data_IF_798834131779
#
_entry.id   IF_798834131779
#
_cell.length_a   1.000
_cell.length_b   1.000
_cell.length_c   1.000
_cell.angle_alpha   90.00
_cell.angle_beta   90.00
_cell.angle_gamma   90.00
#
_symmetry.space_group_name_H-M   'P 1'
#
loop_
_entity.id
_entity.type
_entity.pdbx_description
1 polymer ?
#
# COMPACT_ATOMS: atom_id res chain seq x y z
N UNK A 1 9.14 -87.78 13.20
CA UNK A 1 10.37 -88.74 12.34
C UNK A 1 9.13 -89.59 11.40
N UNK A 2 9.37 -89.81 10.35
CA UNK A 2 8.78 -91.26 9.10
C UNK A 2 10.19 -91.57 8.79
N UNK A 3 9.90 -92.83 8.56
CA UNK A 3 11.02 -93.34 8.01
C UNK A 3 9.89 -94.34 6.74
N UNK A 4 10.44 -94.33 5.51
CA UNK A 4 9.85 -95.28 4.90
C UNK A 4 10.96 -95.92 3.72
N UNK A 5 10.98 -97.23 3.91
CA UNK A 5 12.17 -97.99 2.76
C UNK A 5 12.28 -97.58 1.07
N UNK A 6 11.27 -97.54 0.72
CA UNK A 6 10.23 -97.14 -0.56
C UNK A 6 10.31 -95.73 -1.29
N UNK A 7 10.07 -94.97 -0.04
CA UNK A 7 9.18 -93.22 -1.01
C UNK A 7 10.38 -92.57 -0.83
N UNK A 8 10.44 -91.90 -1.98
CA UNK A 8 10.94 -90.58 -2.33
C UNK A 8 10.37 -89.12 -2.18
N UNK A 9 8.87 -89.15 -1.72
CA UNK A 9 8.58 -88.45 -1.07
C UNK A 9 7.37 -88.40 0.47
N UNK A 10 7.49 -87.44 1.42
CA UNK A 10 7.23 -87.43 2.64
C UNK A 10 5.99 -86.31 2.23
N UNK A 11 4.69 -86.21 3.11
CA UNK A 11 3.95 -85.48 3.71
C UNK A 11 3.98 -85.35 4.81
N UNK A 12 3.79 -83.84 5.56
CA UNK A 12 3.76 -83.64 6.65
C UNK A 12 3.13 -82.44 7.23
N UNK A 13 2.29 -82.39 7.69
CA UNK A 13 0.75 -81.79 7.93
C UNK A 13 1.48 -81.02 9.02
N UNK A 14 1.16 -79.75 9.21
CA UNK A 14 1.93 -78.87 10.14
C UNK A 14 1.00 -77.69 10.34
N UNK A 15 0.65 -77.47 11.74
CA UNK A 15 -0.48 -76.34 11.47
C UNK A 15 0.52 -75.20 12.44
N UNK A 16 -0.11 -73.90 12.09
CA UNK A 16 0.50 -73.16 12.25
C UNK A 16 0.85 -72.48 13.75
N UNK A 17 1.48 -71.89 14.34
CA UNK A 17 1.49 -71.50 16.11
C UNK A 17 0.48 -70.38 15.67
N UNK A 18 0.49 -70.03 16.96
CA UNK A 18 -0.49 -68.74 17.26
C UNK A 18 0.63 -67.09 16.98
N UNK A 19 -0.50 -66.07 16.46
CA UNK A 19 0.40 -65.05 15.98
C UNK A 19 1.04 -64.67 17.22
N UNK A 20 2.14 -64.07 17.14
CA UNK A 20 3.31 -63.80 17.80
C UNK A 20 4.35 -64.89 18.13
N UNK A 21 4.58 -65.90 17.16
CA UNK A 21 5.40 -66.91 17.35
C UNK A 21 6.80 -66.74 16.47
N UNK A 22 6.82 -65.37 15.91
CA UNK A 22 7.95 -65.12 15.42
C UNK A 22 8.23 -66.18 14.34
N UNK A 23 9.17 -66.10 13.26
CA UNK A 23 9.56 -67.03 12.58
C UNK A 23 9.78 -68.59 12.57
N UNK A 24 9.14 -69.58 11.87
CA UNK A 24 9.26 -70.79 12.23
C UNK A 24 10.22 -71.16 11.28
N UNK A 25 11.15 -71.99 11.80
CA UNK A 25 12.00 -72.81 10.94
C UNK A 25 12.04 -74.45 10.98
N UNK A 26 11.97 -75.05 9.66
CA UNK A 26 11.74 -76.48 9.41
C UNK A 26 13.63 -77.21 8.88
N UNK A 27 13.52 -77.91 9.41
CA UNK A 27 14.89 -78.59 8.87
C UNK A 27 14.64 -80.14 8.60
N UNK A 28 14.55 -80.64 7.45
CA UNK A 28 14.81 -81.82 6.86
C UNK A 28 15.97 -82.50 6.71
N UNK A 29 16.29 -83.37 7.01
CA UNK A 29 17.84 -84.33 7.13
C UNK A 29 16.94 -85.70 6.07
N UNK A 30 17.80 -85.99 5.33
CA UNK A 30 17.51 -86.86 4.80
C UNK A 30 18.93 -88.17 4.30
N UNK A 31 18.32 -89.45 4.95
CA UNK A 31 20.01 -90.21 4.68
C UNK A 31 18.95 -91.54 3.56
N UNK A 32 20.05 -91.65 2.68
CA UNK A 32 19.38 -92.25 1.64
C UNK A 32 20.45 -93.59 1.62
N UNK A 33 20.54 -94.71 2.14
CA UNK A 33 21.23 -95.94 2.82
C UNK A 33 21.32 -96.63 1.72
N UNK A 34 22.58 -97.45 1.46
CA UNK A 34 22.23 -98.57 0.23
C UNK A 34 22.38 -100.03 0.75
N UNK A 35 21.77 -100.14 1.88
CA UNK A 35 21.04 -101.32 2.66
C UNK A 35 21.88 -102.35 3.13
N UNK A 36 23.33 -101.68 3.11
CA UNK A 36 23.98 -103.00 4.21
C UNK A 36 24.30 -101.93 5.56
N UNK A 37 25.48 -103.22 6.02
CA UNK A 37 25.54 -102.53 7.46
C UNK A 37 26.49 -101.71 8.34
N UNK A 38 27.25 -100.99 7.10
CA UNK A 38 28.00 -99.90 7.18
C UNK A 38 27.82 -98.58 6.51
N UNK A 39 28.41 -97.57 6.45
CA UNK A 39 28.47 -96.57 6.15
C UNK A 39 29.22 -96.06 4.99
N UNK A 40 29.65 -96.86 4.37
CA UNK A 40 30.26 -96.38 2.76
C UNK A 40 29.19 -96.80 1.82
N UNK A 41 29.38 -95.92 1.26
CA UNK A 41 28.25 -95.22 0.13
C UNK A 41 26.53 -94.76 0.67
N UNK A 42 26.68 -94.32 1.78
CA UNK A 42 25.50 -93.96 2.12
C UNK A 42 25.47 -92.42 1.45
N UNK A 43 24.37 -91.46 1.25
CA UNK A 43 24.44 -90.15 1.35
C UNK A 43 23.69 -89.54 2.20
N UNK A 44 24.14 -88.40 2.52
CA UNK A 44 22.92 -87.80 3.60
C UNK A 44 22.60 -86.14 2.73
N UNK A 45 21.43 -86.00 2.95
CA UNK A 45 21.14 -84.36 2.79
C UNK A 45 20.58 -83.40 3.71
N UNK A 46 20.55 -82.19 4.05
CA UNK A 46 19.79 -81.18 4.70
C UNK A 46 19.37 -80.18 3.64
N UNK A 47 18.13 -79.94 4.22
CA UNK A 47 17.73 -78.42 4.05
C UNK A 47 16.95 -77.83 4.76
N UNK A 48 16.75 -76.68 5.08
CA UNK A 48 16.03 -75.60 6.05
C UNK A 48 15.26 -74.80 5.24
N UNK A 49 14.21 -74.29 5.71
CA UNK A 49 12.99 -74.02 5.10
C UNK A 49 12.55 -73.17 6.42
N UNK A 50 13.03 -71.58 5.93
CA UNK A 50 12.14 -70.45 7.21
C UNK A 50 10.83 -70.03 6.51
N UNK A 51 9.78 -69.77 7.35
CA UNK A 51 8.89 -69.27 7.19
C UNK A 51 8.61 -68.17 8.14
N UNK A 52 8.45 -66.99 8.05
CA UNK A 52 8.21 -65.64 8.56
C UNK A 52 6.85 -65.95 8.92
N UNK A 53 6.35 -65.29 9.77
CA UNK A 53 5.29 -64.58 10.45
C UNK A 53 4.83 -63.63 9.44
N UNK A 54 3.42 -63.72 9.01
CA UNK A 54 3.07 -62.89 8.41
C UNK A 54 1.97 -61.68 9.66
N UNK A 55 2.90 -60.39 9.95
CA UNK A 55 2.30 -59.41 10.77
C UNK A 55 1.12 -59.06 10.51
N UNK A 56 0.19 -58.85 11.36
CA UNK A 56 -1.07 -58.39 11.31
C UNK A 56 -1.08 -56.77 10.84
N UNK A 57 -1.48 -56.13 10.13
CA UNK A 57 -1.37 -55.06 9.71
C UNK A 57 -2.04 -54.05 10.38
N UNK A 58 -1.56 -53.29 11.23
CA UNK A 58 -1.96 -51.74 11.79
C UNK A 58 -2.52 -50.80 11.15
N UNK A 59 -3.34 -50.33 10.77
CA UNK A 59 -3.80 -48.73 10.19
C UNK A 59 -2.79 -47.75 11.28
N UNK A 60 -2.31 -47.09 9.88
CA UNK A 60 -2.01 -45.89 10.30
C UNK A 60 -2.25 -44.89 10.71
N UNK A 61 -1.39 -44.07 12.12
CA UNK A 61 -2.08 -42.86 12.49
C UNK A 61 -1.53 -41.75 11.98
N UNK A 62 -2.94 -40.58 11.83
CA UNK A 62 -2.67 -39.24 11.52
C UNK A 62 -2.86 -38.13 12.47
N UNK A 63 -2.19 -36.94 12.48
CA UNK A 63 -2.67 -35.75 13.31
C UNK A 63 -2.84 -34.53 12.59
N UNK A 64 -3.58 -33.96 12.80
CA UNK A 64 -4.15 -32.72 12.05
C UNK A 64 -3.91 -31.62 12.86
N UNK A 65 -3.48 -30.47 12.25
CA UNK A 65 -3.83 -29.00 13.16
C UNK A 65 -3.85 -27.70 12.00
N UNK A 66 -4.51 -27.01 12.09
CA UNK A 66 -4.75 -25.81 11.75
C UNK A 66 -4.31 -24.50 12.71
N UNK A 67 -4.13 -23.66 12.17
CA UNK A 67 -3.11 -22.08 12.55
C UNK A 67 -4.75 -21.97 13.52
N UNK A 68 -4.53 -21.69 14.95
CA UNK A 68 -5.76 -21.01 15.76
C UNK A 68 -6.43 -19.41 15.26
N UNK A 69 -5.00 -19.13 14.54
CA UNK A 69 -5.88 -17.16 14.18
C UNK A 69 -5.66 -17.23 12.55
N UNK A 70 -6.33 -17.09 11.88
CA UNK A 70 -5.68 -16.57 10.14
C UNK A 70 -6.68 -15.57 9.62
N UNK A 71 -6.26 -14.37 8.93
CA UNK A 71 -6.92 -13.65 8.59
C UNK A 71 -7.11 -13.80 6.97
N UNK A 72 -7.52 -13.26 6.18
CA UNK A 72 -7.46 -13.33 4.60
C UNK A 72 -6.59 -12.74 4.10
N UNK A 73 -5.75 -12.36 4.57
CA UNK A 73 -4.04 -11.79 3.73
C UNK A 73 -3.25 -13.03 4.11
N UNK A 74 -3.24 -14.18 4.68
CA UNK A 74 -2.26 -15.08 4.78
C UNK A 74 -2.93 -16.44 4.27
N UNK A 75 -2.02 -16.98 3.48
CA UNK A 75 -2.44 -18.67 3.50
C UNK A 75 -2.65 -19.85 4.42
N UNK A 76 -3.87 -19.99 4.17
CA UNK A 76 -4.09 -21.19 5.24
C UNK A 76 -3.37 -22.57 4.94
N UNK A 77 -2.64 -22.73 6.09
CA UNK A 77 -1.79 -24.22 6.09
C UNK A 77 -1.99 -25.06 7.06
N UNK A 78 -2.46 -26.28 6.66
CA UNK A 78 -2.89 -27.27 7.50
C UNK A 78 -1.51 -27.84 7.84
N UNK A 79 -1.06 -28.32 9.24
CA UNK A 79 -0.52 -29.30 9.78
C UNK A 79 -0.44 -30.39 10.41
N UNK A 80 -0.04 -31.58 9.26
CA UNK A 80 -0.19 -32.93 9.36
C UNK A 80 1.26 -33.64 9.55
N UNK A 81 0.88 -34.37 9.94
CA UNK A 81 2.16 -35.80 10.77
C UNK A 81 1.15 -37.01 10.81
N UNK A 82 2.14 -37.96 9.71
CA UNK A 82 1.63 -39.61 9.99
C UNK A 82 2.77 -39.87 10.45
N UNK A 83 2.35 -41.58 11.05
CA UNK A 83 2.89 -42.66 11.30
C UNK A 83 2.45 -43.96 11.11
N UNK A 84 2.94 -45.15 10.91
CA UNK A 84 2.80 -46.54 10.65
C UNK A 84 3.26 -47.33 11.70
N UNK A 85 2.92 -48.17 12.53
CA UNK A 85 3.16 -49.06 13.51
C UNK A 85 3.95 -50.16 13.14
N UNK A 86 4.31 -50.41 11.60
CA UNK A 86 4.55 -51.86 11.07
C UNK A 86 5.70 -51.00 10.09
N UNK A 87 6.08 -49.75 9.99
CA UNK A 87 7.02 -49.20 8.99
C UNK A 87 5.88 -48.90 7.82
N UNK A 88 5.09 -49.27 6.98
CA UNK A 88 4.38 -49.30 5.76
C UNK A 88 4.71 -47.77 5.15
N UNK A 89 4.53 -47.51 4.37
CA UNK A 89 4.32 -46.63 3.58
C UNK A 89 3.03 -45.77 3.22
N UNK A 90 3.30 -44.47 3.93
CA UNK A 90 1.43 -43.67 3.92
C UNK A 90 1.51 -42.68 3.11
N UNK A 91 0.08 -42.99 2.72
CA UNK A 91 -0.30 -42.08 2.04
C UNK A 91 -1.50 -41.20 2.41
N UNK A 92 -1.24 -39.67 2.17
CA UNK A 92 -2.49 -38.75 2.77
C UNK A 92 -3.63 -38.08 1.73
N UNK A 93 -5.20 -38.18 2.59
CA UNK A 93 -5.66 -37.74 1.25
C UNK A 93 -6.26 -36.83 2.40
N UNK A 94 -6.40 -35.36 2.12
CA UNK A 94 -6.81 -34.36 2.23
C UNK A 94 -8.15 -33.72 1.59
N UNK A 95 -8.86 -33.54 2.46
CA UNK A 95 -10.56 -32.61 1.99
C UNK A 95 -10.63 -31.35 2.57
N UNK A 96 -10.84 -30.15 1.68
CA UNK A 96 -11.12 -29.18 2.15
C UNK A 96 -12.79 -28.71 2.01
N UNK A 97 -13.18 -27.98 3.34
CA UNK A 97 -14.31 -27.59 3.08
C UNK A 97 -14.37 -25.95 3.52
N UNK A 98 -15.61 -25.29 2.75
CA UNK A 98 -15.82 -23.58 2.83
C UNK A 98 -16.99 -24.08 3.48
N UNK A 99 -17.56 -23.16 4.57
CA UNK A 99 -18.77 -23.54 5.38
C UNK A 99 -19.49 -24.05 4.98
N UNK A 100 -18.99 -25.83 5.22
CA UNK A 100 -19.62 -27.23 5.11
C UNK A 100 -19.88 -27.39 3.18
N UNK A 101 -19.45 -27.08 2.90
CA UNK A 101 -19.46 -27.08 0.75
C UNK A 101 -17.67 -27.78 0.73
N UNK A 102 -17.64 -28.70 0.19
CA UNK A 102 -16.19 -29.13 -0.39
C UNK A 102 -15.49 -28.07 -1.53
N UNK A 103 -14.10 -27.69 -1.34
CA UNK A 103 -13.28 -27.29 -2.12
C UNK A 103 -12.53 -28.48 -3.44
N UNK A 104 -13.39 -28.89 -4.30
CA UNK A 104 -12.47 -30.01 -4.81
C UNK A 104 -11.38 -29.78 -5.50
N UNK A 105 -10.91 -28.59 -5.63
CA UNK A 105 -9.76 -28.01 -6.53
C UNK A 105 -8.41 -27.71 -5.73
N UNK A 106 -8.74 -28.01 -4.03
CA UNK A 106 -8.15 -28.08 -2.93
C UNK A 106 -7.89 -29.55 -2.61
N UNK A 107 -8.66 -30.76 -3.33
CA UNK A 107 -8.43 -32.12 -2.60
C UNK A 107 -6.45 -31.97 -2.93
N UNK A 108 -5.94 -33.33 -1.85
CA UNK A 108 -4.75 -32.74 -1.12
C UNK A 108 -3.79 -32.10 -1.46
N UNK A 109 -4.15 -30.92 -1.34
CA UNK A 109 -3.14 -29.58 -1.04
C UNK A 109 -3.13 -29.68 0.62
N UNK A 110 -2.66 -28.97 0.74
CA UNK A 110 -1.55 -29.07 2.41
C UNK A 110 -2.79 -27.20 2.77
N UNK A 111 -2.57 -26.56 1.55
CA UNK A 111 -2.48 -25.29 1.63
C UNK A 111 -3.81 -24.39 0.75
N UNK A 112 -4.76 -23.67 1.35
CA UNK A 112 -5.68 -22.68 1.11
C UNK A 112 -5.04 -21.30 0.55
N UNK A 113 -4.81 -20.96 -0.71
CA UNK A 113 -4.09 -19.79 -0.54
C UNK A 113 -4.89 -18.35 -0.27
N UNK A 114 -4.63 -17.08 0.30
CA UNK A 114 -5.31 -16.39 0.60
C UNK A 114 -6.27 -15.41 -0.45
N UNK A 115 -6.28 -15.82 -1.20
CA UNK A 115 -6.74 -15.31 -2.67
C UNK A 115 -8.20 -16.26 -2.66
N UNK A 116 -8.39 -17.02 -1.75
CA UNK A 116 -9.87 -17.92 -1.54
C UNK A 116 -10.13 -17.82 -0.34
N UNK A 117 -9.54 -17.13 0.69
CA UNK A 117 -10.25 -16.43 1.71
C UNK A 117 -10.89 -15.39 2.03
N UNK A 118 -11.96 -15.34 2.57
CA UNK A 118 -12.79 -14.32 3.03
C UNK A 118 -13.21 -13.78 4.85
N UNK A 119 -13.43 -13.10 5.06
CA UNK A 119 -13.26 -12.57 7.12
C UNK A 119 -15.23 -13.44 6.68
N UNK A 120 -15.34 -14.26 8.77
CA UNK A 120 -15.99 -14.56 8.55
C UNK A 120 -16.62 -15.69 7.74
N UNK A 121 -15.94 -16.61 7.12
CA UNK A 121 -15.90 -18.07 6.41
C UNK A 121 -15.03 -19.13 7.33
N UNK A 122 -15.63 -20.34 7.54
CA UNK A 122 -15.34 -21.75 8.07
C UNK A 122 -14.78 -22.40 7.20
N UNK A 123 -13.48 -22.62 7.28
CA UNK A 123 -12.65 -23.92 6.76
C UNK A 123 -12.51 -25.32 7.77
N UNK A 124 -12.32 -26.24 6.98
CA UNK A 124 -12.68 -27.33 7.38
C UNK A 124 -11.81 -28.54 7.12
N UNK A 125 -10.71 -28.74 7.36
CA UNK A 125 -9.76 -29.65 6.72
C UNK A 125 -9.79 -31.56 6.99
N UNK A 126 -9.99 -32.15 6.45
CA UNK A 126 -10.26 -33.22 6.71
C UNK A 126 -9.08 -34.29 6.12
N UNK A 127 -8.99 -35.24 6.92
CA UNK A 127 -7.33 -36.17 6.60
C UNK A 127 -7.55 -37.61 6.93
N UNK A 128 -7.22 -38.15 5.96
CA UNK A 128 -7.16 -39.67 6.32
C UNK A 128 -5.78 -39.89 5.66
N UNK A 129 -5.52 -41.09 6.27
CA UNK A 129 -4.22 -41.60 6.05
C UNK A 129 -4.02 -43.15 5.68
N UNK A 130 -3.51 -43.89 4.74
CA UNK A 130 -3.91 -45.03 4.68
C UNK A 130 -2.59 -45.65 3.89
N UNK A 131 -1.79 -47.11 4.42
CA UNK A 131 -1.07 -47.51 3.90
C UNK A 131 -0.85 -49.03 2.92
N UNK A 132 -1.87 -48.49 2.29
CA UNK A 132 -2.22 -49.15 1.10
C UNK A 132 -3.02 -50.74 1.13
N UNK A 133 -3.53 -50.86 2.89
CA UNK A 133 -4.08 -52.30 3.54
C UNK A 133 -5.36 -51.57 4.08
N UNK A 134 -5.13 -50.36 4.70
CA UNK A 134 -6.21 -49.84 5.63
C UNK A 134 -6.09 -48.36 5.94
N UNK A 135 -7.17 -47.64 5.77
CA UNK A 135 -7.48 -46.16 6.61
C UNK A 135 -6.95 -46.33 7.96
N UNK A 136 -6.73 -45.04 8.22
CA UNK A 136 -6.85 -44.15 9.49
C UNK A 136 -8.29 -43.85 9.59
N UNK A 137 -8.58 -43.26 11.00
CA UNK A 137 -9.63 -42.69 11.35
C UNK A 137 -9.52 -41.34 10.82
N UNK A 138 -10.60 -40.68 9.90
CA UNK A 138 -10.65 -39.38 9.84
C UNK A 138 -10.36 -38.79 11.06
N UNK A 139 -9.13 -37.64 10.44
CA UNK A 139 -9.21 -36.72 11.56
C UNK A 139 -9.51 -35.10 11.25
N UNK A 140 -10.21 -34.27 11.57
CA UNK A 140 -10.94 -32.98 11.33
C UNK A 140 -10.54 -31.68 12.09
N UNK A 141 -10.02 -31.11 11.28
CA UNK A 141 -9.88 -29.39 12.36
C UNK A 141 -10.81 -28.22 11.38
N UNK A 142 -10.85 -27.47 12.38
CA UNK A 142 -11.89 -25.89 11.40
C UNK A 142 -10.96 -24.79 12.38
N UNK A 143 -11.19 -24.15 11.71
CA UNK A 143 -10.88 -22.47 11.99
C UNK A 143 -11.39 -21.40 11.09
N UNK A 144 -11.93 -20.61 11.58
CA UNK A 144 -12.93 -19.69 11.09
C UNK A 144 -11.66 -18.19 10.58
N UNK A 145 -12.02 -18.03 9.60
CA UNK A 145 -11.17 -16.72 9.33
C UNK A 145 -11.60 -15.45 9.60
N UNK A 146 -10.73 -14.87 10.06
CA UNK A 146 -10.58 -13.06 10.58
C UNK A 146 -10.62 -11.70 9.59
N UNK A 147 -10.89 -10.89 9.86
CA UNK A 147 -11.14 -9.80 8.87
C UNK A 147 -9.35 -8.82 8.73
N UNK A 148 -9.28 -9.01 7.69
CA UNK A 148 -7.77 -8.21 7.49
C UNK A 148 -7.57 -6.39 7.98
N UNK A 149 -7.12 -6.36 8.86
CA UNK A 149 -7.03 -4.63 9.11
C UNK A 149 -6.67 -4.14 7.68
N UNK A 150 -7.41 -2.66 7.04
CA UNK A 150 -7.00 -2.32 6.24
C UNK A 150 -5.53 -1.33 5.78
N UNK A 151 -4.78 -1.42 4.89
CA UNK A 151 -3.43 -0.93 4.86
C UNK A 151 -3.68 0.82 4.76
N UNK A 152 -3.12 1.56 5.13
CA UNK A 152 -3.47 2.69 5.55
C UNK A 152 -2.16 3.57 4.64
N UNK A 153 -2.52 4.07 3.89
CA UNK A 153 -1.39 5.15 3.19
C UNK A 153 -1.52 6.64 3.03
N UNK A 154 -0.51 7.36 3.23
CA UNK A 154 -0.74 8.62 3.46
C UNK A 154 0.15 9.22 2.56
N UNK A 155 -1.04 10.06 1.10
CA UNK A 155 -0.07 10.95 0.42
C UNK A 155 -0.13 12.17 0.52
N UNK A 156 1.05 13.23 0.23
CA UNK A 156 1.45 14.45 0.28
C UNK A 156 1.70 14.73 -1.45
N UNK A 157 0.53 15.61 -1.51
CA UNK A 157 0.59 16.61 -2.61
C UNK A 157 1.34 18.06 -3.07
N UNK A 158 1.56 18.53 -1.85
CA UNK A 158 2.16 19.29 -1.56
C UNK A 158 4.08 19.19 -1.51
N UNK A 159 4.94 19.10 -2.22
CA UNK A 159 6.41 18.68 -1.44
C UNK A 159 7.10 19.93 -2.57
N UNK A 160 8.28 20.39 -1.88
CA UNK A 160 8.29 20.89 -0.75
C UNK A 160 7.24 21.14 0.22
N UNK A 161 7.02 21.87 1.04
CA UNK A 161 5.92 22.11 1.86
C UNK A 161 6.78 23.47 3.04
N UNK A 162 6.21 24.82 2.37
CA UNK A 162 7.01 25.89 2.63
C UNK A 162 5.88 26.54 4.23
N UNK A 163 6.38 27.60 4.99
CA UNK A 163 5.86 27.91 6.21
C UNK A 163 4.87 28.38 5.42
N UNK A 164 3.70 28.51 6.23
CA UNK A 164 2.53 29.34 5.99
C UNK A 164 1.80 29.01 4.83
N UNK A 165 2.21 27.78 4.31
CA UNK A 165 2.03 27.47 2.87
C UNK A 165 0.48 26.12 3.14
N UNK A 166 -1.17 26.00 2.07
CA UNK A 166 -1.15 25.25 2.68
C UNK A 166 -1.13 23.81 1.96
N UNK A 167 -1.18 22.81 2.93
CA UNK A 167 -0.76 21.40 2.83
C UNK A 167 -2.01 20.67 2.34
N UNK A 168 -2.46 20.28 1.23
CA UNK A 168 -3.12 19.04 0.81
C UNK A 168 -2.66 17.73 1.00
N UNK A 169 -3.18 16.73 1.78
CA UNK A 169 -2.74 15.33 2.24
C UNK A 169 -4.17 14.51 1.91
N UNK A 170 -3.76 12.80 0.95
CA UNK A 170 -5.00 12.38 0.63
C UNK A 170 -4.81 10.61 1.09
N UNK A 171 -5.73 10.04 1.22
CA UNK A 171 -5.61 8.58 1.62
C UNK A 171 -5.99 7.71 0.65
N UNK A 172 -6.39 8.41 -0.40
CA UNK A 172 -7.02 7.77 -1.86
C UNK A 172 -6.29 6.32 -2.06
N UNK A 173 -4.83 6.14 -1.44
CA UNK A 173 -4.11 5.30 -2.22
C UNK A 173 -4.13 4.01 -0.89
N UNK A 174 -4.66 4.56 0.53
CA UNK A 174 -5.31 3.36 1.58
C UNK A 174 -6.44 2.38 0.72
N UNK A 175 -5.92 0.64 0.91
CA UNK A 175 -6.73 -0.26 0.58
C UNK A 175 -7.20 -0.91 1.43
N UNK A 176 -8.30 -2.06 0.98
CA UNK A 176 -7.86 -3.24 2.14
C UNK A 176 -8.38 -4.86 1.09
N UNK A 177 -7.93 -5.86 2.21
CA UNK A 177 -7.19 -6.53 0.90
C UNK A 177 -8.56 -7.82 0.98
N UNK A 178 -9.61 -7.26 1.56
CA UNK A 178 -11.14 -8.44 1.86
C UNK A 178 -12.11 -8.02 2.01
N UNK A 179 -12.06 -6.56 2.13
CA UNK A 179 -13.22 -5.34 2.32
C UNK A 179 -13.50 -4.05 1.69
N UNK A 180 -13.94 -3.21 2.22
CA UNK A 180 -13.89 -1.87 1.46
C UNK A 180 -13.53 -0.84 3.29
N UNK A 181 -12.53 0.05 2.71
CA UNK A 181 -12.15 1.39 3.32
C UNK A 181 -13.39 2.35 3.39
N UNK A 182 -14.54 2.27 4.56
CA UNK A 182 -15.21 3.13 4.79
C UNK A 182 -15.00 4.44 5.57
N UNK A 183 -14.25 4.47 6.33
CA UNK A 183 -13.35 5.80 6.68
C UNK A 183 -12.52 6.20 7.12
N UNK A 184 -12.17 7.35 6.63
CA UNK A 184 -10.43 7.99 7.33
C UNK A 184 -10.72 8.74 8.56
N UNK A 185 -9.79 8.82 9.09
CA UNK A 185 -9.64 9.60 10.44
C UNK A 185 -8.05 10.48 10.31
N UNK A 186 -8.43 11.72 10.39
CA UNK A 186 -7.21 11.71 10.59
C UNK A 186 -6.65 13.34 11.32
N UNK A 187 -5.42 13.40 12.27
CA UNK A 187 -5.17 13.66 13.23
C UNK A 187 -3.59 14.28 12.93
N UNK A 188 -3.10 15.11 13.44
CA UNK A 188 -1.96 16.02 13.16
C UNK A 188 -1.67 16.94 14.23
N UNK A 189 -0.34 17.41 14.41
CA UNK A 189 0.00 17.88 15.29
C UNK A 189 1.84 18.67 15.16
N UNK A 190 1.91 19.63 15.09
CA UNK A 190 2.94 20.61 15.13
C UNK A 190 3.81 20.61 15.92
N UNK A 191 5.13 20.69 15.87
CA UNK A 191 6.34 20.84 16.86
C UNK A 191 6.42 22.09 17.98
N UNK A 192 5.31 22.89 17.49
CA UNK A 192 4.77 24.16 17.95
C UNK A 192 3.57 23.74 19.13
N UNK A 193 3.07 22.73 18.93
CA UNK A 193 1.87 22.03 19.95
C UNK A 193 0.28 22.23 19.42
N UNK A 194 0.10 23.23 18.17
CA UNK A 194 -0.64 23.06 17.48
C UNK A 194 -1.25 21.65 16.74
N UNK A 195 -2.63 21.75 17.06
CA UNK A 195 -3.24 20.02 16.70
C UNK A 195 -4.61 20.09 15.66
N UNK A 196 -4.93 19.48 15.18
CA UNK A 196 -5.88 19.31 14.42
C UNK A 196 -6.16 17.98 14.14
N UNK A 197 -7.61 17.69 13.62
CA UNK A 197 -8.12 16.46 13.10
C UNK A 197 -8.97 16.60 12.65
N UNK A 198 -9.84 15.75 10.78
CA UNK A 198 -10.70 15.72 10.02
C UNK A 198 -10.95 14.31 9.85
N UNK A 199 -12.36 14.03 9.75
CA UNK A 199 -13.12 12.87 9.78
C UNK A 199 -14.05 12.26 8.45
N UNK A 200 -13.82 11.36 8.25
CA UNK A 200 -14.56 11.09 6.91
C UNK A 200 -13.91 11.50 5.87
N UNK A 201 -12.68 11.50 5.78
CA UNK A 201 -12.41 12.80 4.34
C UNK A 201 -11.01 12.06 3.55
N UNK A 202 -11.23 11.68 2.52
CA UNK A 202 -10.19 10.67 1.72
C UNK A 202 -9.39 11.85 1.89
N UNK A 203 -9.62 13.55 1.27
CA UNK A 203 -8.52 14.63 1.45
C UNK A 203 -8.96 15.34 2.25
N UNK A 204 -7.89 16.32 3.04
CA UNK A 204 -8.11 17.39 3.63
C UNK A 204 -6.85 18.02 3.58
N UNK A 205 -6.98 19.68 3.70
CA UNK A 205 -6.28 21.01 3.93
C UNK A 205 -6.27 21.40 5.09
N UNK A 206 -4.73 21.65 5.52
CA UNK A 206 -4.47 22.29 6.22
C UNK A 206 -3.29 23.53 6.28
N UNK A 207 -3.08 24.25 7.22
CA UNK A 207 -2.00 25.42 6.82
C UNK A 207 -0.99 24.65 8.10
N UNK A 208 0.24 25.16 7.51
CA UNK A 208 1.57 24.34 8.53
C UNK A 208 2.89 25.83 8.84
N UNK A 209 3.31 25.87 10.40
CA UNK A 209 4.02 26.39 10.12
C UNK A 209 5.07 26.08 10.80
N UNK A 210 5.59 25.16 10.96
CA UNK A 210 6.17 24.44 11.61
C UNK A 210 6.30 22.50 11.40
N UNK A 211 7.35 21.82 11.84
CA UNK A 211 7.50 20.40 11.14
C UNK A 211 5.80 19.70 11.75
N UNK A 212 5.68 18.93 10.83
CA UNK A 212 3.97 18.57 11.50
C UNK A 212 4.14 16.75 11.32
N UNK A 213 3.57 16.17 12.38
CA UNK A 213 3.29 14.43 12.46
C UNK A 213 2.18 14.49 12.03
N UNK A 214 1.51 13.67 11.37
CA UNK A 214 0.13 13.70 10.83
C UNK A 214 0.19 11.91 10.89
N UNK A 215 -0.83 11.62 11.33
CA UNK A 215 -1.62 10.26 11.55
C UNK A 215 -3.03 10.38 10.62
N UNK A 216 -2.91 8.93 10.28
CA UNK A 216 -4.16 8.63 9.85
C UNK A 216 -4.70 7.33 10.20
N UNK A 217 -5.80 7.13 10.68
CA UNK A 217 -6.45 5.81 10.93
C UNK A 217 -7.54 5.40 9.57
N UNK A 218 -7.41 4.40 9.38
CA UNK A 218 -8.43 3.78 8.21
C UNK A 218 -9.07 3.10 8.86
N UNK A 219 -10.88 2.69 8.61
CA UNK A 219 -11.34 1.88 8.85
C UNK A 219 -11.96 0.92 7.67
N UNK A 220 -12.29 -0.38 7.90
CA UNK A 220 -12.91 -0.92 6.80
C UNK A 220 -14.24 -1.03 7.12
N UNK A 221 -15.61 -1.82 6.31
CA UNK A 221 -16.57 -2.38 6.67
C UNK A 221 -16.80 -3.37 7.79
N UNK A 222 -15.81 -3.67 8.35
CA UNK A 222 -15.91 -4.97 9.27
C UNK A 222 -15.04 -4.54 9.98
N UNK A 223 -14.63 -3.47 10.49
CA UNK A 223 -14.14 -2.43 11.91
C UNK A 223 -13.54 -2.64 12.12
N UNK A 224 -11.91 -3.50 11.21
CA UNK A 224 -10.34 -3.37 11.40
C UNK A 224 -10.36 -1.83 11.20
N UNK A 225 -8.87 -1.90 11.88
CA UNK A 225 -8.51 -0.67 11.92
C UNK A 225 -6.78 -0.09 10.99
N UNK A 226 -6.44 0.52 10.34
CA UNK A 226 -5.15 0.55 9.18
C UNK A 226 -4.63 2.11 10.09
N UNK A 227 -4.02 2.13 10.82
CA UNK A 227 -2.61 3.36 11.19
C UNK A 227 -1.52 3.08 10.38
N UNK A 228 -1.30 4.74 9.83
CA UNK A 228 -0.14 5.32 9.12
C UNK A 228 0.01 6.54 9.47
N UNK A 229 1.47 6.75 9.73
CA UNK A 229 2.13 8.12 10.49
C UNK A 229 3.15 8.98 9.51
N UNK A 230 3.42 9.86 9.22
CA UNK A 230 4.13 10.74 8.49
C UNK A 230 4.46 12.20 9.11
N UNK A 231 5.65 12.20 8.98
CA UNK A 231 6.62 13.49 9.32
C UNK A 231 6.51 14.19 8.13
N UNK A 232 6.22 15.42 8.16
CA UNK A 232 6.69 16.84 7.10
C UNK A 232 7.30 17.99 7.78
N UNK A 233 8.48 17.80 6.96
CA UNK A 233 9.37 18.80 7.27
C UNK A 233 8.83 19.99 6.87
N UNK A 234 8.54 21.16 7.60
CA UNK A 234 8.30 22.32 6.63
C UNK A 234 9.12 23.27 6.94
N UNK A 235 9.72 23.87 5.78
CA UNK A 235 10.95 25.09 5.39
C UNK A 235 11.02 26.21 5.11
N UNK A 236 11.46 27.31 5.31
CA UNK A 236 11.36 28.28 4.77
C UNK A 236 11.33 28.27 3.15
N UNK A 237 10.58 28.57 2.07
CA UNK A 237 10.14 29.17 1.10
C UNK A 237 11.25 30.22 0.88
N UNK A 238 11.56 30.73 -0.43
CA UNK A 238 12.36 31.06 -1.18
C UNK A 238 11.50 32.37 -1.20
N UNK A 239 11.93 33.46 -0.94
CA UNK A 239 11.47 34.94 -0.71
C UNK A 239 12.16 35.86 -1.69
N UNK A 240 11.48 37.09 -2.32
CA UNK A 240 11.87 38.17 -2.52
C UNK A 240 12.07 39.39 -1.87
N UNK A 241 13.36 39.60 -2.13
CA UNK A 241 14.05 40.72 -0.71
C UNK A 241 14.62 41.90 -1.73
N UNK A 242 14.61 43.00 -0.89
CA UNK A 242 15.60 44.52 -1.66
C UNK A 242 14.66 44.73 -2.79
N UNK A 243 13.59 44.90 -2.56
CA UNK A 243 12.77 45.86 -3.87
C UNK A 243 13.13 47.01 -4.29
N UNK A 244 13.49 47.14 -5.09
CA UNK A 244 13.62 48.98 -5.33
C UNK A 244 13.04 49.33 -6.57
N UNK A 245 12.58 50.70 -6.49
CA UNK A 245 11.99 51.26 -7.68
C UNK A 245 12.82 52.58 -7.98
N UNK A 246 12.93 52.62 -9.15
CA UNK A 246 13.72 53.81 -9.53
C UNK A 246 12.94 54.25 -10.54
N UNK A 247 12.70 55.58 -10.54
CA UNK A 247 11.91 56.17 -11.39
C UNK A 247 12.62 57.17 -12.83
N UNK A 248 12.30 57.37 -13.97
CA UNK A 248 13.17 57.26 -15.46
C UNK A 248 11.91 58.19 -15.66
N UNK A 249 11.75 59.64 -15.59
CA UNK A 249 10.64 60.19 -16.30
C UNK A 249 9.17 59.28 -15.88
N UNK A 250 8.29 59.04 -16.99
CA UNK A 250 7.03 58.11 -17.05
C UNK A 250 7.67 56.66 -16.93
N UNK A 251 8.79 56.28 -16.80
CA UNK A 251 9.30 54.92 -16.66
C UNK A 251 9.56 54.75 -15.20
N UNK A 252 9.21 53.53 -14.93
CA UNK A 252 9.05 52.77 -13.22
C UNK A 252 10.15 51.74 -13.20
N UNK A 253 11.82 51.75 -13.48
CA UNK A 253 13.08 50.37 -13.06
C UNK A 253 12.35 50.09 -11.88
N UNK A 254 12.07 48.51 -11.70
CA UNK A 254 11.89 47.68 -11.12
C UNK A 254 12.81 46.60 -10.62
N UNK A 255 13.91 46.14 -9.72
CA UNK A 255 14.50 45.29 -9.36
C UNK A 255 14.14 44.63 -7.83
N UNK A 256 14.50 43.58 -7.97
CA UNK A 256 14.35 42.96 -6.87
C UNK A 256 15.63 41.57 -6.52
N UNK A 257 15.36 40.93 -4.99
CA UNK A 257 16.98 40.16 -5.19
C UNK A 257 15.73 38.85 -4.98
N UNK A 258 16.34 37.72 -5.38
CA UNK A 258 15.38 36.10 -5.18
C UNK A 258 16.36 35.08 -4.84
N UNK A 259 16.12 34.60 -4.17
CA UNK A 259 17.08 33.54 -3.20
C UNK A 259 16.78 31.75 -3.77
N UNK A 260 15.66 31.69 -4.24
CA UNK A 260 15.05 30.72 -4.96
C UNK A 260 15.72 30.37 -6.16
N UNK A 261 15.33 29.23 -6.59
CA UNK A 261 15.63 28.55 -8.18
C UNK A 261 15.01 29.63 -9.47
N UNK A 262 15.45 29.32 -10.50
CA UNK A 262 14.91 30.14 -11.39
C UNK A 262 13.33 30.20 -11.32
N UNK A 263 12.35 31.01 -11.42
CA UNK A 263 10.90 31.25 -11.24
C UNK A 263 10.66 32.83 -11.96
N UNK A 264 8.94 32.29 -12.26
CA UNK A 264 8.44 33.42 -12.97
C UNK A 264 8.22 33.95 -11.49
N UNK A 265 7.55 35.71 -11.62
CA UNK A 265 7.05 36.44 -11.00
C UNK A 265 6.12 36.98 -11.40
N UNK A 266 5.12 37.20 -10.63
CA UNK A 266 3.79 38.33 -10.99
C UNK A 266 4.55 40.01 -10.89
N UNK A 267 4.06 41.06 -11.02
CA UNK A 267 4.80 41.98 -10.93
C UNK A 267 2.81 42.78 -10.48
N UNK A 268 3.03 43.24 -9.60
CA UNK A 268 1.43 43.94 -9.01
C UNK A 268 1.67 45.47 -8.55
N UNK A 269 0.68 46.14 -9.02
CA UNK A 269 0.78 47.56 -8.88
C UNK A 269 -0.52 47.72 -8.74
N UNK A 270 -0.22 48.26 -7.10
CA UNK A 270 -1.49 49.38 -6.80
C UNK A 270 -2.77 47.95 -6.48
N UNK A 271 -2.53 46.79 -6.00
CA UNK A 271 -3.10 45.24 -6.12
C UNK A 271 -3.74 44.94 -7.24
N UNK A 272 -2.99 45.37 -7.96
CA UNK A 272 -3.41 44.58 -9.67
C UNK A 272 -2.03 43.92 -10.51
N UNK A 273 -2.09 43.01 -10.72
CA UNK A 273 -1.06 42.02 -11.76
C UNK A 273 -0.94 42.44 -12.76
N UNK A 274 -0.26 43.47 -13.40
CA UNK A 274 0.09 44.26 -14.72
C UNK A 274 1.16 43.54 -15.31
N UNK A 275 2.04 42.52 -15.09
CA UNK A 275 3.09 41.55 -16.06
C UNK A 275 3.34 40.89 -14.97
N UNK A 276 3.78 39.55 -15.90
CA UNK A 276 4.65 38.50 -14.93
C UNK A 276 5.89 38.37 -16.17
N UNK A 277 7.14 38.27 -15.28
CA UNK A 277 7.64 37.80 -15.74
C UNK A 277 9.18 36.78 -15.07
N UNK A 278 9.89 36.19 -16.14
CA UNK A 278 11.04 35.32 -15.30
C UNK A 278 12.61 35.57 -15.01
N UNK A 279 12.62 37.44 -14.82
CA UNK A 279 13.69 38.25 -14.58
C UNK A 279 13.38 38.95 -13.52
N UNK A 280 14.69 38.99 -12.66
CA UNK A 280 14.44 39.85 -11.22
C UNK A 280 14.15 41.54 -11.56
N UNK A 281 14.23 42.06 -12.70
CA UNK A 281 13.62 43.81 -12.80
C UNK A 281 12.66 43.33 -14.07
N UNK A 282 12.25 44.34 -13.78
CA UNK A 282 10.96 44.86 -14.80
C UNK A 282 10.68 46.27 -14.62
N UNK A 283 10.77 46.78 -16.08
CA UNK A 283 10.44 48.13 -15.75
C UNK A 283 8.78 48.52 -16.65
N UNK A 284 8.54 49.48 -15.97
CA UNK A 284 6.54 49.80 -15.97
C UNK A 284 6.22 51.05 -16.72
N UNK A 285 5.34 51.09 -17.02
CA UNK A 285 4.61 52.48 -17.90
C UNK A 285 3.39 53.22 -17.70
N UNK A 286 3.15 53.77 -16.27
CA UNK A 286 2.03 53.70 -15.64
C UNK A 286 1.97 55.00 -16.70
N UNK A 287 0.47 54.61 -16.64
CA UNK A 287 -0.77 55.93 -17.88
C UNK A 287 -1.22 56.93 -17.03
N UNK A 288 -1.02 56.72 -15.15
CA UNK A 288 -1.41 57.93 -14.55
C UNK A 288 -0.58 58.35 -13.63
N UNK A 289 -0.85 59.32 -12.53
CA UNK A 289 -0.01 60.16 -12.55
C UNK A 289 -0.44 60.00 -10.69
N UNK A 290 0.32 59.84 -9.96
CA UNK A 290 -0.15 59.44 -8.53
C UNK A 290 0.56 58.74 -7.98
N UNK A 291 0.68 58.57 -6.64
CA UNK A 291 1.41 57.63 -5.80
C UNK A 291 1.13 56.12 -5.81
N UNK A 292 1.93 55.34 -6.34
CA UNK A 292 1.82 54.17 -6.61
C UNK A 292 3.23 53.50 -6.06
N UNK A 293 2.44 51.96 -5.59
CA UNK A 293 3.44 51.14 -4.75
C UNK A 293 3.37 49.71 -5.88
N UNK A 294 4.63 48.99 -5.64
CA UNK A 294 4.40 47.78 -6.38
C UNK A 294 5.03 46.63 -5.39
N UNK A 295 4.22 45.36 -5.90
CA UNK A 295 4.64 43.70 -5.14
C UNK A 295 4.95 43.06 -5.99
N UNK A 296 5.87 42.55 -5.54
CA UNK A 296 6.71 41.23 -6.55
C UNK A 296 6.12 40.32 -5.86
N UNK A 297 5.58 38.64 -6.63
CA UNK A 297 5.13 37.63 -5.90
C UNK A 297 5.70 36.63 -6.67
N UNK A 298 6.62 35.91 -6.21
CA UNK A 298 7.07 34.34 -7.15
C UNK A 298 5.91 33.47 -7.56
N UNK A 299 6.43 32.77 -8.40
CA UNK A 299 5.55 31.80 -8.57
C UNK A 299 6.41 30.34 -8.55
N UNK A 300 6.50 29.77 -8.05
CA UNK A 300 7.75 28.34 -7.52
C UNK A 300 6.56 26.39 -8.09
N UNK A 301 6.74 26.03 -9.09
CA UNK A 301 6.28 25.29 -9.91
C UNK A 301 4.48 25.52 -9.50
N UNK A 302 4.43 26.35 -10.44
CA UNK A 302 2.60 27.11 -10.34
C UNK A 302 2.31 27.62 -9.08
N UNK A 303 2.84 27.35 -7.86
CA UNK A 303 2.52 27.82 -6.66
C UNK A 303 2.62 29.44 -6.66
N UNK A 304 1.76 30.06 -6.42
CA UNK A 304 2.09 31.74 -5.56
C UNK A 304 2.23 31.62 -4.13
N UNK A 305 3.69 32.09 -4.05
CA UNK A 305 4.26 32.30 -3.04
C UNK A 305 3.59 33.57 -2.40
N UNK A 306 4.07 33.72 -0.99
CA UNK A 306 3.80 35.36 -0.43
C UNK A 306 4.47 35.75 -1.07
N UNK A 307 3.78 37.44 -1.27
CA UNK A 307 4.26 38.23 -1.55
C UNK A 307 5.45 39.00 -1.04
N UNK A 308 6.57 39.29 -1.00
CA UNK A 308 7.30 40.18 -0.04
C UNK A 308 7.18 41.47 0.29
N UNK A 309 7.81 42.18 0.79
CA UNK A 309 7.16 43.83 1.38
C UNK A 309 7.23 44.46 0.17
N UNK A 310 5.85 45.37 0.72
CA UNK A 310 5.84 46.22 -0.71
C UNK A 310 7.20 46.97 -1.48
N UNK A 311 7.35 47.62 -2.04
CA UNK A 311 8.30 48.64 -2.56
C UNK A 311 7.71 49.98 -1.87
N UNK A 312 8.94 51.12 -1.69
CA UNK A 312 8.48 52.27 -1.28
C UNK A 312 8.25 52.60 -2.08
N UNK A 313 6.56 53.13 -1.65
CA UNK A 313 5.95 53.84 -2.42
C UNK A 313 6.75 55.16 -3.31
N UNK A 314 6.41 55.13 -4.37
CA UNK A 314 6.67 56.15 -5.52
C UNK A 314 5.46 57.16 -5.90
N UNK A 315 6.25 58.20 -6.53
CA UNK A 315 4.88 59.58 -6.91
C UNK A 315 5.79 59.35 -8.71
N UNK A 316 4.47 58.90 -9.24
CA UNK A 316 4.75 58.92 -10.64
C UNK A 316 4.16 60.10 -11.16
N UNK A 317 5.34 61.04 -11.87
CA UNK A 317 4.79 62.33 -12.27
C UNK A 317 3.73 62.29 -14.01
N UNK A 318 2.91 63.30 -13.81
CA UNK A 318 2.43 63.28 -15.33
C UNK A 318 3.23 63.58 -16.19
N UNK A 319 3.12 62.94 -17.49
CA UNK A 319 3.85 63.65 -18.33
C UNK A 319 3.66 64.75 -18.94
N UNK A 320 1.98 65.60 -18.69
CA UNK A 320 1.82 66.71 -18.60
C UNK A 320 3.17 67.80 -18.04
N UNK A 321 3.96 68.00 -19.34
CA UNK A 321 5.03 69.16 -19.16
C UNK A 321 4.06 70.03 -18.94
N UNK A 322 3.85 71.26 -17.86
CA UNK A 322 3.26 72.11 -17.80
C UNK A 322 4.00 73.14 -18.99
N UNK A 323 2.99 73.47 -20.21
CA UNK A 323 3.44 74.73 -20.84
C UNK A 323 3.05 75.42 -20.68
N UNK A 324 4.38 76.08 -19.94
CA UNK A 324 4.84 77.41 -19.42
C UNK A 324 4.60 78.43 -20.64
N UNK A 325 3.48 78.97 -19.92
CA UNK A 325 3.01 80.33 -20.84
C UNK A 325 4.09 81.07 -21.17
N UNK A 326 4.91 81.02 -22.00
CA UNK A 326 5.07 82.14 -22.70
C UNK A 326 4.23 82.65 -23.55
N UNK A 327 4.53 83.96 -22.98
CA UNK A 327 3.24 85.48 -23.16
C UNK A 327 3.34 85.56 -24.52
N UNK A 328 2.87 84.57 -25.17
CA UNK A 328 2.42 84.70 -26.93
C UNK A 328 1.08 84.18 -26.82
N UNK A 329 0.19 85.36 -27.61
CA UNK A 329 -0.97 85.69 -27.58
C UNK A 329 -2.00 84.38 -28.07
N UNK A 330 -1.37 83.24 -28.70
CA UNK A 330 -1.86 81.81 -28.84
C UNK A 330 -2.23 81.51 -28.18
N UNK A 331 -1.47 81.18 -26.87
CA UNK A 331 -2.25 80.45 -25.49
C UNK A 331 -3.39 80.66 -25.03
N UNK A 332 -3.80 81.59 -25.16
CA UNK A 332 -5.08 82.59 -24.52
C UNK A 332 -6.20 81.95 -25.63
N UNK A 333 -6.19 81.77 -26.41
CA UNK A 333 -7.00 81.41 -27.62
C UNK A 333 -7.40 80.16 -27.71
N UNK A 334 -6.38 79.17 -27.39
CA UNK A 334 -6.48 77.57 -26.41
C UNK A 334 -7.29 77.34 -25.42
N UNK A 335 -7.04 78.22 -24.67
CA UNK A 335 -8.24 78.15 -22.84
C UNK A 335 -9.10 78.77 -23.51
N UNK A 336 -9.61 79.29 -24.13
CA UNK A 336 -11.03 79.93 -24.38
C UNK A 336 -11.51 79.18 -25.53
N UNK A 337 -11.01 77.77 -26.30
CA UNK A 337 -11.82 77.31 -27.53
C UNK A 337 -11.53 75.91 -26.03
N UNK A 338 -10.89 75.55 -25.26
CA UNK A 338 -11.15 74.32 -24.37
C UNK A 338 -12.67 74.84 -23.26
N UNK A 339 -12.71 76.39 -22.77
CA UNK A 339 -13.52 76.42 -22.01
C UNK A 339 -15.04 76.45 -22.80
N UNK A 340 -15.08 77.05 -24.20
CA UNK A 340 -15.65 77.04 -24.87
C UNK A 340 -16.67 75.13 -25.26
N UNK A 341 -15.46 74.46 -25.48
CA UNK A 341 -15.94 72.79 -25.47
C UNK A 341 -16.64 72.54 -24.19
N UNK A 342 -16.03 72.78 -23.42
CA UNK A 342 -16.26 72.74 -21.60
C UNK A 342 -17.89 72.92 -21.33
N UNK A 343 -17.94 74.32 -22.13
CA UNK A 343 -19.71 74.60 -21.90
C UNK A 343 -20.56 74.29 -22.62
N UNK A 344 -19.97 73.65 -23.88
CA UNK A 344 -20.87 73.21 -25.24
C UNK A 344 -21.19 71.67 -24.71
N UNK A 345 -20.17 71.11 -24.21
CA UNK A 345 -20.64 69.73 -23.64
C UNK A 345 -21.71 69.22 -22.21
N UNK A 346 -21.56 70.85 -21.64
CA UNK A 346 -22.54 70.46 -20.57
C UNK A 346 -23.65 71.27 -20.90
N UNK A 347 -23.94 72.21 -21.80
CA UNK A 347 -25.13 72.25 -22.53
C UNK A 347 -25.71 71.33 -22.87
N UNK A 348 -25.06 70.59 -23.63
CA UNK A 348 -25.23 69.55 -24.54
C UNK A 348 -26.12 68.50 -23.78
N UNK A 349 -25.76 67.98 -22.46
CA UNK A 349 -25.61 67.49 -21.47
C UNK A 349 -27.21 67.64 -20.43
N UNK A 350 -27.09 68.92 -20.31
CA UNK A 350 -28.27 69.79 -19.62
C UNK A 350 -29.55 69.72 -20.68
N UNK A 351 -29.06 69.20 -22.01
CA UNK A 351 -30.34 69.45 -22.85
C UNK A 351 -31.33 67.94 -23.48
N UNK A 352 -30.19 66.78 -22.72
CA UNK A 352 -30.52 65.11 -23.23
C UNK A 352 -31.24 64.69 -21.53
N UNK A 353 -31.52 65.82 -20.60
CA UNK A 353 -31.83 65.25 -19.73
C UNK A 353 -33.59 65.50 -19.41
N UNK A 354 -34.09 66.20 -20.31
CA UNK A 354 -35.35 66.91 -20.52
C UNK A 354 -36.41 66.35 -21.89
N UNK A 355 -36.06 65.12 -22.11
CA UNK A 355 -36.44 64.11 -22.89
C UNK A 355 -36.95 63.00 -22.20
#
# INVERSE_FOLDING_TARGET
>A
THSSSDSTSWTVTWTAPSSGSGMVTFSLAVLAADGNIDTEGDSSGKIVVQIAELSSNIAPQVSLSLPPSVDSSTDLVANISSSDADDDPVSISIQWLRNGFREGSLDNLQTVPATMLGPGQVWTCKVIANDGTENSQEVIASTTISNSPPTALINIVTNPVWIGEVITVTSQMSSDSDGEVVNSIWSWVDSSGNSGSAHSMQSFTFTAYSQVTLTLQIVDDLGGIGLATKTIEVVNGPHVSNITSIQNGQQVELSWQWDGAQSQFSVIRNGNIIATTNQTSFTDTPTFSGETSYLIQPIVDGRHLDAGSESSPIIVESSFKEIQSTNDFGGIILGFIMLILSLITVAMGYLNRGQ
#
